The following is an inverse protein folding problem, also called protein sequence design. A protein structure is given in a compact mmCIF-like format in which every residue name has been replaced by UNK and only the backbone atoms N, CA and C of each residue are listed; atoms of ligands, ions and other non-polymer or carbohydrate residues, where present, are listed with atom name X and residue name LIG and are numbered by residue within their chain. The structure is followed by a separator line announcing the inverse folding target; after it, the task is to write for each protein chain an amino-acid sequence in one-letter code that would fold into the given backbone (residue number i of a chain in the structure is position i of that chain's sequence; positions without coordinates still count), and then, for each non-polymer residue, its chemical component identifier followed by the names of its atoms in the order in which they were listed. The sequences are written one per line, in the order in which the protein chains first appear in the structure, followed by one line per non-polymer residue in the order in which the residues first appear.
data_IF_476320219424
#
_entry.id   IF_476320219424
#
_cell.length_a   1.000
_cell.length_b   1.000
_cell.length_c   1.000
_cell.angle_alpha   90.00
_cell.angle_beta   90.00
_cell.angle_gamma   90.00
#
_symmetry.space_group_name_H-M   'P 1'
#
loop_
_entity.id
_entity.type
_entity.pdbx_description
1 polymer ?
#
# COMPACT_ATOMS: atom_id res chain seq x y z
N UNK A 1 -4.25 1.96 8.80
CA UNK A 1 -5.30 2.15 7.79
C UNK A 1 -5.03 3.00 7.17
N UNK A 2 -4.15 2.42 5.68
CA UNK A 2 -3.33 3.33 4.62
C UNK A 2 -4.12 4.23 4.16
N UNK A 3 -4.44 6.15 4.26
CA UNK A 3 -4.87 6.94 4.18
C UNK A 3 -4.60 7.48 2.50
N UNK A 4 -5.39 6.54 1.22
CA UNK A 4 -5.10 6.84 0.09
C UNK A 4 -5.79 7.94 -0.34
N UNK A 5 -4.95 9.19 -0.82
CA UNK A 5 -5.75 10.75 -1.23
C UNK A 5 -6.35 10.56 -2.37
N UNK A 6 -7.65 10.90 -2.50
CA UNK A 6 -8.84 10.97 -3.14
C UNK A 6 -8.52 12.59 -3.89
N UNK A 7 -8.62 12.85 -4.99
CA UNK A 7 -8.56 13.32 -5.89
C UNK A 7 -9.75 14.35 -5.53
N UNK A 8 -9.44 15.72 -5.47
CA UNK A 8 -10.81 16.59 -5.13
C UNK A 8 -10.29 17.01 -3.49
N UNK A 9 -9.84 16.36 -2.29
CA UNK A 9 -9.80 16.34 -1.49
C UNK A 9 -8.87 17.37 -1.22
N UNK A 10 -9.28 17.63 0.70
CA UNK A 10 -7.61 18.97 0.83
C UNK A 10 -7.52 18.25 1.93
N UNK A 11 -6.19 18.13 1.67
CA UNK A 11 -5.41 17.31 3.08
C UNK A 11 -4.39 18.20 3.81
N UNK A 12 -3.96 18.13 4.82
CA UNK A 12 -3.66 18.90 6.23
C UNK A 12 -2.02 18.33 5.62
N UNK A 13 -0.89 19.20 6.29
CA UNK A 13 0.55 19.45 5.80
C UNK A 13 0.72 18.03 6.75
N UNK A 14 0.50 17.39 7.76
CA UNK A 14 0.62 16.27 8.44
C UNK A 14 0.14 14.72 8.05
N UNK A 15 -1.41 14.87 7.49
CA UNK A 15 -1.66 13.85 6.83
C UNK A 15 -0.81 13.36 5.79
N UNK A 16 -0.48 14.34 4.39
CA UNK A 16 0.66 14.20 3.36
C UNK A 16 2.10 14.15 3.61
N UNK A 17 2.77 14.02 4.88
CA UNK A 17 4.10 13.84 5.29
C UNK A 17 3.83 12.18 5.78
N UNK A 18 3.06 11.90 7.03
CA UNK A 18 2.54 10.63 7.01
C UNK A 18 2.49 9.62 6.32
N UNK A 19 1.51 10.30 4.79
CA UNK A 19 2.05 8.84 3.85
C UNK A 19 2.91 8.92 3.05
N UNK A 20 3.64 9.98 2.75
CA UNK A 20 5.18 9.93 1.96
C UNK A 20 6.41 9.24 3.24
N UNK A 21 6.16 8.98 4.58
CA UNK A 21 6.75 8.12 5.60
C UNK A 21 6.41 6.68 5.09
N UNK A 22 5.02 6.28 4.99
CA UNK A 22 4.89 5.14 4.55
C UNK A 22 5.06 4.72 3.60
N UNK A 23 5.40 5.52 2.39
CA UNK A 23 5.25 5.09 1.28
C UNK A 23 6.96 4.60 1.37
N UNK A 24 7.84 5.42 1.84
CA UNK A 24 9.26 5.61 1.73
C UNK A 24 9.60 4.28 2.78
N UNK A 25 8.79 3.64 4.05
CA UNK A 25 8.88 2.46 4.49
C UNK A 25 8.49 1.58 3.86
N UNK A 26 7.56 1.59 3.00
CA UNK A 26 7.15 0.55 1.94
C UNK A 26 8.15 0.01 0.90
N UNK A 27 9.26 1.24 0.49
CA UNK A 27 9.99 1.03 -0.93
C UNK A 27 11.28 0.19 0.06
N UNK A 28 11.82 0.49 1.52
CA UNK A 28 12.50 0.10 2.20
C UNK A 28 12.47 -1.39 2.50
N UNK A 29 10.81 -1.91 2.87
CA UNK A 29 10.64 -3.20 2.84
C UNK A 29 10.84 -4.29 1.68
N UNK A 30 10.26 -3.40 0.63
CA UNK A 30 10.52 -4.06 -0.83
C UNK A 30 12.12 -4.47 -1.26
N UNK A 31 12.73 -3.39 -1.47
CA UNK A 31 14.26 -3.63 -1.85
C UNK A 31 14.98 -4.63 -0.75
N UNK A 32 14.17 -4.63 0.56
CA UNK A 32 15.12 -5.94 1.44
C UNK A 32 14.70 -7.42 1.33
N UNK A 33 13.31 -7.25 0.98
CA UNK A 33 12.47 -8.27 0.50
C UNK A 33 12.71 -9.54 -0.62
N UNK A 34 12.25 -8.18 -1.93
CA UNK A 34 12.16 -8.51 -3.21
C UNK A 34 13.39 -7.85 -4.07
N UNK A 35 14.73 -8.15 -4.09
CA UNK A 35 15.14 -7.38 -4.48
C UNK A 35 15.56 -7.89 -6.31
N UNK A 36 14.82 -8.51 -6.20
CA UNK A 36 14.71 -8.82 -7.83
C UNK A 36 13.53 -7.73 -8.58
N UNK A 37 12.83 -7.59 -7.90
CA UNK A 37 11.49 -7.21 -8.05
C UNK A 37 12.04 -5.51 -8.02
N UNK A 38 12.95 -5.30 -7.06
CA UNK A 38 13.56 -3.62 -7.02
C UNK A 38 14.22 -3.41 -7.80
N UNK A 39 15.59 -4.46 -8.22
CA UNK A 39 16.47 -4.13 -9.27
C UNK A 39 15.50 -3.45 -10.83
N UNK A 40 14.10 -4.23 -10.70
CA UNK A 40 13.11 -4.37 -11.98
C UNK A 40 12.67 -2.84 -12.42
N UNK A 41 13.14 -2.13 -10.97
CA UNK A 41 12.52 -0.88 -11.52
C UNK A 41 13.13 0.03 -11.26
N UNK A 42 14.58 0.31 -10.70
CA UNK A 42 16.01 0.90 -10.91
C UNK A 42 15.86 1.19 -12.25
N UNK A 43 16.59 2.47 -12.23
CA UNK A 43 16.63 3.71 -13.54
C UNK A 43 15.92 3.28 -15.25
N UNK A 44 14.81 2.91 -14.56
CA UNK A 44 13.44 3.26 -15.40
C UNK A 44 13.04 4.58 -15.83
N UNK A 45 12.83 5.33 -17.13
CA UNK A 45 12.44 6.22 -17.30
C UNK A 45 11.24 6.66 -16.10
N UNK A 46 10.65 5.81 -15.86
CA UNK A 46 8.98 5.80 -15.11
C UNK A 46 9.26 5.15 -14.04
N UNK A 47 10.52 4.88 -13.12
CA UNK A 47 10.33 4.80 -12.07
C UNK A 47 10.04 4.89 -10.98
N UNK A 48 9.77 6.53 -10.76
CA UNK A 48 8.57 6.49 -9.72
C UNK A 48 7.52 6.25 -9.63
N UNK A 49 6.85 6.00 -11.21
CA UNK A 49 5.55 6.04 -11.06
C UNK A 49 5.15 4.54 -11.11
N UNK A 50 6.39 3.65 -11.09
CA UNK A 50 5.83 2.55 -11.00
C UNK A 50 6.13 2.38 -9.11
N UNK A 51 7.06 2.64 -8.36
CA UNK A 51 6.63 2.49 -7.37
C UNK A 51 5.39 3.15 -6.73
N UNK A 52 4.66 3.76 -7.47
CA UNK A 52 4.05 4.35 -6.72
C UNK A 52 2.89 3.58 -6.99
N UNK A 53 2.60 2.93 -7.97
CA UNK A 53 1.73 2.06 -8.62
C UNK A 53 1.71 0.87 -8.00
N UNK A 54 2.91 0.16 -7.50
CA UNK A 54 3.29 -1.28 -6.73
C UNK A 54 2.72 -0.63 -5.38
N UNK A 55 3.03 0.16 -4.85
CA UNK A 55 2.48 0.96 -3.51
C UNK A 55 0.78 0.64 -3.29
N UNK A 56 0.08 1.31 -3.90
CA UNK A 56 -1.32 1.41 -4.38
C UNK A 56 -2.14 0.06 -4.47
N UNK A 57 -1.36 -1.25 -5.56
CA UNK A 57 -1.45 -2.30 -5.87
C UNK A 57 -1.52 -3.18 -4.47
N UNK A 58 -0.62 -2.83 -3.84
CA UNK A 58 -0.34 -3.52 -2.42
C UNK A 58 -1.28 -3.34 -1.76
N UNK A 59 -1.82 -1.57 -1.41
CA UNK A 59 -2.36 -1.22 -0.57
C UNK A 59 -3.87 -1.90 -0.81
N UNK A 60 -4.69 -2.20 -1.80
CA UNK A 60 -5.65 -2.31 -2.79
C UNK A 60 -5.83 -4.40 -1.84
N UNK A 61 -4.65 -4.76 -2.38
CA UNK A 61 -4.63 -6.40 -1.82
C UNK A 61 -4.94 -6.72 -0.51
N UNK A 62 -3.69 -5.62 0.72
CA UNK A 62 -3.86 -5.72 1.76
C UNK A 62 -5.22 -5.40 2.52
N UNK A 63 -6.38 -4.50 1.67
CA UNK A 63 -7.60 -4.11 1.91
C UNK A 63 -8.80 -5.50 1.84
N UNK A 64 -8.14 -6.35 0.51
CA UNK A 64 -9.04 -7.19 0.04
C UNK A 64 -8.76 -8.62 0.94
N UNK A 65 -7.45 -9.16 1.40
CA UNK A 65 -7.21 -9.66 2.66
C UNK A 65 -7.74 -9.55 3.43
N UNK A 66 -8.10 -8.02 4.09
CA UNK A 66 -8.51 -7.63 5.69
C UNK A 66 -10.27 -7.91 5.22
N UNK A 67 -10.28 -7.88 4.19
CA UNK A 67 -12.16 -7.71 4.52
C UNK A 67 -12.97 -9.33 4.07
N UNK A 68 -11.44 -10.14 3.45
CA UNK A 68 -11.66 -11.34 3.47
C UNK A 68 -11.81 -12.12 5.15
N UNK A 69 -10.96 -11.66 5.93
CA UNK A 69 -10.27 -12.69 7.31
C UNK A 69 -11.79 -11.65 8.04
N UNK A 70 -12.22 -10.65 8.14
CA UNK A 70 -13.41 -10.19 8.19
C UNK A 70 -15.07 -11.12 8.15
N UNK A 71 -14.79 -10.98 6.93
CA UNK A 71 -16.21 -12.20 6.12
C UNK A 71 -16.01 -13.41 7.24
N UNK A 72 -14.74 -14.21 7.27
CA UNK A 72 -14.89 -15.75 7.79
C UNK A 72 -14.77 -15.12 9.11
N UNK A 73 -14.38 -14.26 10.17
CA UNK A 73 -14.54 -14.13 11.55
C UNK A 73 -16.10 -14.20 11.93
N UNK A 74 -17.32 -13.06 11.07
CA UNK A 74 -18.14 -12.69 11.33
C UNK A 74 -19.31 -14.32 11.14
N UNK A 75 -18.99 -14.62 10.08
CA UNK A 75 -19.46 -16.09 9.64
C UNK A 75 -19.63 -17.08 11.13
N UNK A 76 -18.12 -17.46 11.54
CA UNK A 76 -17.57 -18.29 12.51
C UNK A 76 -18.75 -17.79 13.71
N UNK A 77 -18.68 -16.74 14.11
CA UNK A 77 -19.68 -16.19 14.97
C UNK A 77 -21.00 -16.08 14.90
N UNK A 78 -21.38 -16.26 14.05
CA UNK A 78 -23.00 -16.40 13.91
C UNK A 78 -23.32 -17.96 13.92
N UNK A 79 -22.30 -18.88 13.63
CA UNK A 79 -22.29 -20.23 13.34
C UNK A 79 -21.88 -21.45 15.17
N UNK A 80 -21.68 -20.35 16.27
CA UNK A 80 -21.81 -20.79 17.31
C UNK A 80 -22.75 -20.08 17.67
#
# INVERSE_FOLDING_TARGET
MVKVFREGASYNHREVLETLIEFSAFKDRVEKKFKDLAKELEGKANEHDLWVNLYLVSIDYTEEQNNKKQKQEVANQKAS
#
